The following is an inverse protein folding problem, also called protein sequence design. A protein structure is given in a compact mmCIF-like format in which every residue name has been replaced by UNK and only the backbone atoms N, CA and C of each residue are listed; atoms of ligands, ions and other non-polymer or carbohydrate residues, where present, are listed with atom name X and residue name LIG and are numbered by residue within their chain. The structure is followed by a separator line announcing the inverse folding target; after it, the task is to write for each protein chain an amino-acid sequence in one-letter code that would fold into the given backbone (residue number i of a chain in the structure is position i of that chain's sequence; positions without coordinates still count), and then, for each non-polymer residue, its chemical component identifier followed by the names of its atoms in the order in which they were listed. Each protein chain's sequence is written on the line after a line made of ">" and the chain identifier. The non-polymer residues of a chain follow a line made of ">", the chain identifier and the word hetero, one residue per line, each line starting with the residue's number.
data_IF_916144626424
#
_entry.id   IF_916144626424
#
_cell.length_a   1.000
_cell.length_b   1.000
_cell.length_c   1.000
_cell.angle_alpha   90.00
_cell.angle_beta   90.00
_cell.angle_gamma   90.00
#
_symmetry.space_group_name_H-M   'P 1'
#
loop_
_entity.id
_entity.type
_entity.pdbx_description
1 polymer ?
#
# COMPACT_ATOMS: atom_id res chain seq x y z
N UNK A 1 12.04 12.54 6.75
CA UNK A 1 10.80 11.56 5.76
C UNK A 1 10.83 9.91 6.73
N UNK A 2 9.88 9.81 6.93
CA UNK A 2 9.59 8.29 8.02
C UNK A 2 9.53 7.26 6.31
N UNK A 3 10.93 6.87 6.51
CA UNK A 3 10.74 5.39 5.68
C UNK A 3 9.27 4.21 5.96
N UNK A 4 9.48 3.48 4.81
CA UNK A 4 8.18 2.43 5.05
C UNK A 4 8.13 1.17 6.45
N UNK A 5 9.26 1.20 6.55
CA UNK A 5 9.44 0.22 8.06
C UNK A 5 9.31 1.31 9.07
N UNK A 6 9.63 2.55 9.43
CA UNK A 6 9.15 3.41 10.54
C UNK A 6 7.47 3.08 10.68
N UNK A 7 6.97 3.75 9.41
CA UNK A 7 5.56 3.38 9.68
C UNK A 7 4.98 2.73 9.49
N UNK A 8 5.17 1.51 9.55
CA UNK A 8 5.05 -0.04 9.78
C UNK A 8 5.02 -0.33 11.36
N UNK A 9 5.95 -0.45 11.68
CA UNK A 9 6.28 -0.27 13.41
C UNK A 9 5.76 0.63 14.17
N UNK A 10 5.30 1.83 13.68
CA UNK A 10 4.29 2.61 14.69
C UNK A 10 2.95 2.12 14.40
N UNK A 11 2.44 1.39 13.17
CA UNK A 11 1.48 0.26 13.14
C UNK A 11 0.87 -0.63 14.39
N UNK A 12 2.80 -1.59 14.30
CA UNK A 12 2.42 -2.69 14.95
C UNK A 12 2.48 -1.87 16.60
N UNK A 13 2.79 -0.71 17.22
CA UNK A 13 3.15 -0.42 18.80
C UNK A 13 1.69 -0.04 18.84
N UNK A 14 1.77 0.59 18.08
CA UNK A 14 0.41 2.04 18.45
C UNK A 14 -0.88 1.55 18.00
N UNK A 15 -0.80 0.48 16.69
CA UNK A 15 -2.27 0.02 16.53
C UNK A 15 -3.60 1.31 15.88
N UNK A 16 -4.43 0.91 16.64
CA UNK A 16 -5.62 1.97 15.93
C UNK A 16 -5.28 3.65 16.99
N UNK A 17 -4.15 3.97 17.74
CA UNK A 17 -4.34 4.97 17.89
C UNK A 17 -3.52 5.67 16.93
N UNK A 18 -2.76 4.85 15.90
CA UNK A 18 -2.27 5.89 15.36
C UNK A 18 -2.71 6.05 13.91
N UNK A 19 -3.85 5.16 13.45
CA UNK A 19 -5.00 5.47 13.20
C UNK A 19 -5.66 6.37 13.42
N UNK A 20 -6.14 6.74 14.45
CA UNK A 20 -7.18 7.68 14.68
C UNK A 20 -6.10 9.53 14.44
N UNK A 21 -4.69 9.18 15.12
CA UNK A 21 -3.81 10.32 14.63
C UNK A 21 -3.63 10.54 13.38
N UNK A 22 -3.58 9.60 12.40
CA UNK A 22 -3.41 10.06 11.19
C UNK A 22 -4.91 10.62 10.38
N UNK A 23 -6.04 10.21 10.70
CA UNK A 23 -7.37 10.75 10.45
C UNK A 23 -7.03 12.06 11.10
N UNK A 24 -7.26 12.41 12.02
CA UNK A 24 -6.84 13.88 13.08
C UNK A 24 -5.70 14.45 12.35
N UNK A 25 -4.63 14.09 12.10
CA UNK A 25 -4.21 15.09 11.14
C UNK A 25 -4.46 15.21 9.52
N UNK A 26 -4.99 14.29 9.14
CA UNK A 26 -5.28 14.31 7.62
C UNK A 26 -4.39 14.21 6.91
N UNK A 27 -3.29 13.12 7.32
CA UNK A 27 -2.08 12.27 7.09
C UNK A 27 -2.58 12.26 5.39
N UNK A 28 -1.34 12.51 4.75
CA UNK A 28 -1.34 12.53 3.34
C UNK A 28 -0.84 11.49 2.86
N UNK A 29 -0.94 10.64 1.86
CA UNK A 29 0.02 9.82 1.49
C UNK A 29 0.85 9.75 0.05
N UNK A 30 1.98 9.70 0.63
CA UNK A 30 3.02 9.51 -0.14
C UNK A 30 3.41 8.78 -0.45
N UNK A 31 5.25 8.57 -1.08
CA UNK A 31 6.22 7.44 -1.56
C UNK A 31 6.06 6.42 -0.61
N UNK A 32 5.96 6.42 0.48
CA UNK A 32 5.72 5.35 1.61
C UNK A 32 4.98 4.70 1.76
N UNK A 33 3.38 5.48 1.62
CA UNK A 33 2.23 5.81 2.42
C UNK A 33 1.23 5.85 1.41
N UNK A 34 0.23 4.63 1.40
CA UNK A 34 -0.82 4.41 0.47
C UNK A 34 -2.37 4.32 1.51
N UNK A 35 -3.58 5.11 1.28
CA UNK A 35 -4.80 4.40 1.95
C UNK A 35 -5.70 3.75 0.82
N UNK A 36 -6.05 2.44 1.00
CA UNK A 36 -6.64 1.82 -0.11
C UNK A 36 -8.32 1.86 0.85
N UNK A 37 -9.57 2.24 -0.31
CA UNK A 37 -10.53 1.84 0.45
C UNK A 37 -11.20 0.98 -0.52
N UNK A 38 -11.25 -0.23 0.33
CA UNK A 38 -12.15 -1.04 -0.55
C UNK A 38 -13.58 -0.66 -0.74
N UNK A 39 -13.48 -1.31 -2.03
CA UNK A 39 -15.07 -1.67 -2.60
C UNK A 39 -16.27 -1.73 -2.01
N UNK A 40 -16.45 -2.46 -1.15
CA UNK A 40 -17.50 -2.62 -0.43
C UNK A 40 -16.79 -3.40 1.13
N UNK A 41 -16.92 -2.27 2.31
CA UNK A 41 -16.57 -2.34 3.70
C UNK A 41 -17.34 -3.60 4.34
N UNK A 42 -18.48 -3.73 4.16
CA UNK A 42 -19.33 -4.80 4.81
C UNK A 42 -18.79 -6.36 4.39
N UNK A 43 -17.95 -6.52 3.68
CA UNK A 43 -17.80 -7.92 3.28
C UNK A 43 -16.21 -8.00 3.35
N UNK A 44 -15.62 -9.58 3.65
CA UNK A 44 -14.32 -9.45 3.61
C UNK A 44 -14.11 -10.07 2.13
N UNK A 45 -14.63 -10.57 1.18
CA UNK A 45 -14.56 -10.92 0.13
C UNK A 45 -13.53 -10.09 -1.39
N UNK A 46 -12.31 -9.71 -1.36
CA UNK A 46 -11.85 -8.96 -2.41
C UNK A 46 -12.55 -8.47 -3.95
N UNK A 47 -13.03 -7.35 -3.87
CA UNK A 47 -13.44 -7.55 -5.35
C UNK A 47 -12.60 -7.84 -6.27
N UNK A 48 -13.05 -7.58 -7.40
CA UNK A 48 -11.53 -7.17 -8.70
C UNK A 48 -10.56 -6.30 -9.18
N UNK A 49 -11.42 -5.18 -8.66
CA UNK A 49 -11.02 -4.12 -8.46
C UNK A 49 -9.96 -3.68 -6.92
N UNK A 50 -10.64 -4.02 -5.73
CA UNK A 50 -9.70 -4.50 -5.00
C UNK A 50 -8.41 -4.85 -5.23
N UNK A 51 -8.49 -6.36 -5.75
CA UNK A 51 -7.28 -6.76 -5.96
C UNK A 51 -6.52 -6.11 -7.20
N UNK A 52 -7.11 -5.79 -8.33
CA UNK A 52 -5.91 -5.34 -9.53
C UNK A 52 -5.02 -3.96 -8.37
N UNK A 53 -5.62 -2.95 -7.54
CA UNK A 53 -5.59 -1.91 -6.92
C UNK A 53 -4.41 -2.14 -5.74
N UNK A 54 -4.64 -3.36 -5.14
CA UNK A 54 -3.51 -4.16 -4.23
C UNK A 54 -2.55 -4.33 -5.13
N UNK A 55 -2.44 -5.28 -5.93
CA UNK A 55 -1.48 -5.73 -7.12
C UNK A 55 -0.35 -4.29 -7.66
N UNK A 56 -0.77 -3.31 -7.70
CA UNK A 56 -0.64 -2.14 -8.71
C UNK A 56 -0.20 -1.17 -7.29
N UNK A 57 -0.12 -1.56 -6.22
CA UNK A 57 0.23 -0.87 -5.00
C UNK A 57 1.70 -1.42 -4.71
N UNK A 58 1.39 -3.01 -4.08
CA UNK A 58 2.40 -3.57 -4.13
C UNK A 58 3.57 -4.06 -5.16
N UNK A 59 3.13 -3.89 -6.25
CA UNK A 59 4.34 -3.84 -7.36
C UNK A 59 4.99 -2.62 -7.76
N UNK A 60 4.13 -1.28 -7.26
CA UNK A 60 5.16 -0.27 -6.95
C UNK A 60 6.21 -0.27 -5.50
N UNK A 61 5.21 -0.06 -5.16
CA UNK A 61 6.27 -0.56 -3.45
C UNK A 61 7.74 -1.16 -3.42
N UNK A 62 7.44 -2.98 -4.20
CA UNK A 62 8.70 -3.62 -4.14
C UNK A 62 9.78 -2.78 -5.01
N UNK A 63 9.30 -2.44 -6.39
CA UNK A 63 10.51 -1.81 -7.00
C UNK A 63 11.28 -0.64 -6.42
N UNK A 64 10.22 0.22 -5.69
CA UNK A 64 11.32 1.07 -4.32
C UNK A 64 11.34 0.86 -3.31
N UNK A 65 11.94 2.14 -2.47
CA UNK A 65 12.10 1.60 -1.47
C UNK A 65 11.16 1.22 -0.24
N UNK A 66 9.98 0.60 -1.07
CA UNK A 66 8.92 0.30 0.32
C UNK A 66 8.04 0.84 0.11
N UNK A 67 6.96 0.30 0.97
CA UNK A 67 5.55 1.16 1.38
C UNK A 67 4.95 0.41 2.39
N UNK A 68 3.49 0.92 2.72
CA UNK A 68 2.55 0.53 3.43
C UNK A 68 1.63 0.56 2.87
N UNK A 69 0.70 -0.13 2.61
CA UNK A 69 -0.89 0.10 2.12
C UNK A 69 -1.92 -0.28 3.58
N UNK A 70 -2.95 0.93 4.05
CA UNK A 70 -3.54 0.88 4.75
C UNK A 70 -4.89 0.94 4.31
N UNK A 71 -6.03 -0.04 4.49
CA UNK A 71 -6.80 -0.74 4.44
C UNK A 71 -7.88 -0.30 5.72
N UNK A 72 -9.11 -0.02 5.19
CA UNK A 72 -10.65 0.56 6.18
C UNK A 72 -9.90 2.27 6.38
N UNK A 73 -9.42 3.06 5.75
CA UNK A 73 -9.65 4.08 5.63
C UNK A 73 -10.19 4.71 4.39
N UNK A 74 -11.17 5.48 4.49
CA UNK A 74 -11.46 5.98 3.71
C UNK A 74 -11.03 7.57 3.24
N UNK A 75 -10.44 7.59 1.74
CA UNK A 75 -9.18 9.00 1.23
C UNK A 75 -9.93 9.46 1.02
N UNK A 76 -9.70 11.44 0.85
CA UNK A 76 -10.16 12.16 -0.39
C UNK A 76 -8.80 12.87 -0.81
N UNK A 77 -9.27 13.60 -1.47
CA UNK A 77 -7.95 14.63 -2.74
C UNK A 77 -8.33 15.65 -1.94
N UNK A 78 -6.81 16.24 -1.59
CA UNK A 78 -6.56 17.40 -0.96
C UNK A 78 -6.72 18.97 -2.10
N UNK A 79 -6.69 20.26 -1.84
CA UNK A 79 -6.42 21.19 -2.71
C UNK A 79 -5.05 20.65 -3.86
N UNK A 80 -4.08 20.12 -3.42
CA UNK A 80 -3.32 20.04 -4.66
C UNK A 80 -3.64 18.21 -5.06
N UNK A 81 -4.57 17.93 -4.71
CA UNK A 81 -4.51 16.51 -5.65
C UNK A 81 -4.11 15.16 -4.83
N UNK A 82 -3.57 15.01 -4.10
CA UNK A 82 -2.76 14.49 -3.14
C UNK A 82 -4.11 13.66 -2.26
N UNK A 83 -4.29 12.50 -2.72
CA UNK A 83 -5.44 11.97 -1.22
C UNK A 83 -4.87 12.03 0.20
N UNK A 84 -5.43 12.31 0.84
CA UNK A 84 -4.98 12.10 2.91
C UNK A 84 -6.31 11.38 3.24
N UNK A 85 -5.89 10.93 4.20
CA UNK A 85 -6.87 10.22 5.42
C UNK A 85 -8.26 11.26 5.69
N UNK A 86 -9.33 10.73 5.91
CA UNK A 86 -10.57 11.15 6.23
C UNK A 86 -11.11 10.82 7.18
N UNK A 87 -12.12 9.63 6.98
CA UNK A 87 -13.21 8.57 7.56
C UNK A 87 -12.06 6.95 7.86
N UNK A 88 -12.55 6.66 9.38
CA UNK A 88 -12.36 5.56 9.81
C UNK A 88 -13.48 4.49 9.00
N UNK A 89 -12.93 3.69 8.57
CA UNK A 89 -13.80 2.64 7.81
C UNK A 89 -13.59 0.81 7.94
N UNK A 90 -13.55 0.51 8.82
CA UNK A 90 -13.31 -0.34 9.05
C UNK A 90 -14.02 -1.76 8.48
N UNK A 91 -12.90 -2.70 7.96
CA UNK A 91 -13.81 -4.02 7.18
C UNK A 91 -14.25 -4.46 8.09
N UNK A 92 -15.31 -5.23 7.52
CA UNK A 92 -16.35 -6.62 8.21
C UNK A 92 -15.34 -7.17 7.96
N UNK A 93 -15.69 -8.52 9.17
CA UNK A 93 -14.71 -10.01 9.19
C UNK A 93 -13.08 -9.81 8.95
N UNK A 94 -12.93 -8.72 9.31
CA UNK A 94 -10.99 -8.01 8.79
C UNK A 94 -10.48 -8.99 9.24
N UNK A 95 -10.33 -9.83 9.88
CA UNK A 95 -9.54 -11.28 10.23
C UNK A 95 -9.65 -12.00 8.63
N UNK A 96 -11.25 -12.70 8.49
CA UNK A 96 -11.18 -13.11 7.40
C UNK A 96 -10.24 -12.25 6.02
N UNK A 97 -10.97 -10.80 6.26
CA UNK A 97 -10.34 -10.31 5.02
C UNK A 97 -8.76 -10.62 4.81
N UNK A 98 -7.96 -10.18 6.32
CA UNK A 98 -6.43 -10.58 6.14
C UNK A 98 -6.15 -11.87 5.77
N UNK A 99 -6.96 -12.89 5.83
CA UNK A 99 -6.68 -14.38 5.47
C UNK A 99 -6.64 -14.83 4.11
N UNK A 100 -7.51 -14.19 3.48
CA UNK A 100 -7.80 -13.60 1.85
C UNK A 100 -6.90 -13.19 1.18
N UNK A 101 -6.64 -11.96 2.09
CA UNK A 101 -5.23 -10.71 1.22
C UNK A 101 -4.11 -11.83 1.10
N UNK A 102 -3.69 -12.41 2.75
CA UNK A 102 -2.70 -13.43 2.16
C UNK A 102 -2.84 -14.55 1.41
N UNK A 103 -3.54 -14.90 0.91
CA UNK A 103 -3.93 -16.06 0.45
C UNK A 103 -3.60 -15.69 -1.45
N UNK A 104 -3.73 -14.52 -1.90
CA UNK A 104 -3.12 -14.22 -2.87
C UNK A 104 -2.08 -14.19 -3.72
N UNK A 105 -1.26 -13.93 -2.46
CA UNK A 105 0.61 -13.93 -2.64
C UNK A 105 0.65 -15.42 -3.12
N UNK A 106 0.14 -16.52 -2.78
CA UNK A 106 0.12 -17.92 -3.31
C UNK A 106 -0.12 -18.71 -4.37
N UNK A 107 -0.72 -17.83 -4.96
CA UNK A 107 -1.75 -18.25 -5.96
C UNK A 107 -1.29 -16.98 -7.10
N UNK A 108 -0.82 -15.77 -7.46
CA UNK A 108 -1.70 -14.37 -8.27
C UNK A 108 -0.45 -14.05 -8.60
N UNK A 109 0.95 -14.23 -7.57
CA UNK A 109 2.18 -13.46 -8.17
C UNK A 109 3.25 -14.45 -8.13
N UNK A 110 3.62 -14.65 -8.73
CA UNK A 110 5.26 -15.59 -9.28
C UNK A 110 6.19 -15.05 -9.20
N UNK A 111 7.29 -15.13 -7.53
CA UNK A 111 8.46 -15.24 -7.89
C UNK A 111 9.28 -13.93 -8.15
N UNK A 112 9.31 -13.05 -7.91
CA UNK A 112 9.90 -11.64 -7.08
C UNK A 112 9.58 -11.47 -5.67
N UNK A 113 10.39 -11.76 -4.57
CA UNK A 113 9.78 -11.85 -3.45
C UNK A 113 9.21 -10.59 -3.31
N UNK A 114 8.65 -10.24 -2.41
CA UNK A 114 8.97 -9.55 -0.95
C UNK A 114 8.46 -10.42 0.60
N UNK A 115 9.29 -10.42 0.85
CA UNK A 115 8.41 -10.03 2.48
C UNK A 115 7.47 -9.60 3.21
N UNK A 116 6.65 -9.13 2.38
CA UNK A 116 5.04 -8.22 2.64
C UNK A 116 4.83 -9.27 3.42
N UNK A 117 4.79 -7.99 4.67
CA UNK A 117 3.77 -8.62 5.94
C UNK A 117 2.75 -7.73 6.29
N UNK A 118 1.21 -9.01 6.39
CA UNK A 118 -0.20 -8.43 6.77
C UNK A 118 -0.06 -8.29 8.32
N UNK A 119 -0.57 -7.18 8.69
CA UNK A 119 -1.10 -7.24 9.97
C UNK A 119 -2.89 -6.81 10.22
N UNK A 120 -2.93 -7.00 11.15
CA UNK A 120 -4.68 -6.99 11.82
C UNK A 120 -5.16 -6.07 12.77
N UNK A 121 -5.40 -4.67 12.20
CA UNK A 121 -5.51 -3.87 13.48
C UNK A 121 -6.77 -4.14 14.20
N UNK A 122 -7.77 -4.36 15.15
CA UNK A 122 -9.20 -4.30 15.54
C UNK A 122 -9.14 -2.95 15.64
N UNK A 123 -10.79 -2.74 15.23
CA UNK A 123 -11.82 -1.75 15.59
C UNK A 123 -11.60 -1.51 16.99
N UNK A 124 -11.83 -0.89 18.17
CA UNK A 124 -12.44 -0.70 19.50
C UNK A 124 -13.76 -1.01 19.76
N UNK A 125 -13.88 -1.75 20.45
CA UNK A 125 -15.19 -2.63 21.09
C UNK A 125 -15.90 -3.67 20.25
N UNK A 126 -15.37 -3.58 18.42
CA UNK A 126 -16.18 -4.42 17.99
C UNK A 126 -14.48 -5.14 16.89
N UNK A 127 -14.09 -6.00 18.01
CA UNK A 127 -12.99 -7.24 17.27
C UNK A 127 -13.35 -7.90 16.05
N UNK A 128 -14.04 -8.08 15.64
CA UNK A 128 -14.81 -8.38 14.19
C UNK A 128 -14.40 -7.88 13.18
N UNK A 129 -14.47 -6.25 13.13
CA UNK A 129 -14.22 -5.28 12.00
C UNK A 129 -13.28 -4.60 12.66
N UNK A 130 -12.23 -4.28 11.53
CA UNK A 130 -10.67 -3.49 11.61
C UNK A 130 -9.82 -3.16 10.33
N UNK A 131 -8.70 -2.50 10.47
CA UNK A 131 -7.88 -2.60 9.31
C UNK A 131 -6.79 -3.69 9.37
N UNK A 132 -6.67 -3.68 7.68
CA UNK A 132 -5.49 -4.44 7.39
C UNK A 132 -4.50 -3.45 7.11
N UNK A 133 -2.81 -3.62 7.82
CA UNK A 133 -1.88 -2.84 7.36
C UNK A 133 -1.33 -4.16 6.39
N UNK A 134 -0.26 -3.63 4.91
CA UNK A 134 0.00 -4.59 4.79
C UNK A 134 1.76 -3.55 4.69
N UNK A 135 3.04 -4.04 4.87
CA UNK A 135 4.45 -3.82 4.88
C UNK A 135 4.63 -4.11 3.71
N UNK A 136 5.26 -3.30 2.62
CA UNK A 136 5.84 -4.27 1.19
C UNK A 136 7.38 -3.58 1.63
N UNK A 137 8.60 -4.61 1.75
CA UNK A 137 9.94 -4.03 1.74
C UNK A 137 10.24 -3.85 0.24
N UNK A 138 10.89 -2.98 0.38
CA UNK A 138 11.62 -2.32 -1.33
C UNK A 138 12.86 -3.12 -1.29
N UNK A 139 13.36 -3.20 -2.91
CA UNK A 139 15.00 -3.67 -3.40
C UNK A 139 14.98 -2.58 -4.36
N UNK A 140 14.78 -1.58 -3.75
CA UNK A 140 15.33 -0.09 -4.41
C UNK A 140 15.90 -0.58 -6.03
N UNK A 141 15.44 -1.10 -6.63
CA UNK A 141 15.39 -1.94 -7.66
C UNK A 141 15.53 -0.64 -8.82
N UNK A 142 14.42 0.54 -8.69
CA UNK A 142 14.21 1.82 -9.56
C UNK A 142 14.83 2.63 -8.85
N UNK A 143 15.59 3.03 -8.18
CA UNK A 143 16.46 4.07 -7.39
C UNK A 143 17.97 3.46 -8.24
N UNK A 144 18.03 2.33 -8.17
CA UNK A 144 19.46 1.71 -8.55
C UNK A 144 19.14 2.24 -9.90
N UNK A 145 18.00 2.11 -10.80
CA UNK A 145 17.88 2.16 -12.06
C UNK A 145 18.28 3.83 -12.79
N UNK A 146 17.54 4.60 -11.98
CA UNK A 146 17.53 6.33 -11.47
C UNK A 146 18.89 6.81 -11.31
N UNK A 147 20.01 5.91 -10.52
CA UNK A 147 21.11 6.38 -10.11
C UNK A 147 21.91 5.83 -11.81
N UNK A 148 21.57 4.81 -11.93
CA UNK A 148 22.23 4.50 -13.38
C UNK A 148 22.65 5.15 -14.75
N UNK A 149 21.17 5.63 -14.45
CA UNK A 149 20.41 6.69 -16.07
C UNK A 149 21.23 8.09 -15.40
N UNK A 150 21.16 8.57 -14.08
CA UNK A 150 21.42 10.27 -13.83
C UNK A 150 22.94 9.82 -14.31
N UNK A 151 23.79 9.02 -13.78
CA UNK A 151 25.39 8.55 -13.88
C UNK A 151 25.42 8.65 -14.76
N UNK A 152 25.09 8.25 -15.80
CA UNK A 152 25.57 7.92 -17.11
C UNK A 152 24.91 8.30 -18.30
N UNK A 153 23.88 9.80 -17.95
CA UNK A 153 23.37 10.12 -19.21
C UNK A 153 22.88 11.90 -19.15
N UNK A 154 23.22 12.57 -17.98
CA UNK A 154 22.92 13.57 -17.42
C UNK A 154 21.28 13.79 -17.13
N UNK A 155 20.90 14.05 -16.03
CA UNK A 155 19.43 14.84 -16.01
C UNK A 155 18.39 14.50 -16.97
N UNK A 156 17.38 13.85 -16.91
CA UNK A 156 16.06 12.90 -16.95
C UNK A 156 15.61 13.10 -15.71
N UNK A 157 14.80 13.73 -15.50
CA UNK A 157 14.02 13.55 -14.01
C UNK A 157 12.38 14.19 -14.62
N UNK A 158 11.56 12.89 -14.43
CA UNK A 158 10.52 12.59 -14.61
C UNK A 158 9.65 12.24 -16.11
N UNK A 159 10.45 11.46 -16.57
CA UNK A 159 9.54 10.33 -17.75
C UNK A 159 9.55 8.95 -16.95
N UNK A 160 9.99 8.60 -16.20
CA UNK A 160 10.17 7.42 -15.15
C UNK A 160 8.75 6.96 -14.62
N UNK A 161 7.43 7.62 -14.19
CA UNK A 161 6.58 7.60 -14.36
C UNK A 161 5.44 6.27 -15.11
N UNK A 162 5.50 7.06 -16.69
CA UNK A 162 4.68 6.60 -17.43
C UNK A 162 5.92 5.29 -17.84
N UNK A 163 7.05 5.65 -18.76
CA UNK A 163 7.76 4.27 -19.14
C UNK A 163 8.16 3.07 -18.08
N UNK A 164 8.05 3.23 -16.81
CA UNK A 164 7.95 2.09 -16.29
C UNK A 164 6.47 1.39 -15.61
N UNK A 165 5.62 1.93 -15.73
CA UNK A 165 4.19 1.35 -15.54
C UNK A 165 4.09 0.52 -17.04
N UNK A 166 4.34 1.49 -18.26
CA UNK A 166 4.01 0.51 -19.39
C UNK A 166 5.25 -0.80 -19.97
N UNK A 167 6.51 -0.56 -19.02
CA UNK A 167 7.46 -2.01 -19.01
C UNK A 167 6.99 -3.02 -18.15
N UNK A 168 6.54 -2.83 -17.15
CA UNK A 168 5.48 -3.81 -15.94
C UNK A 168 4.73 -4.46 -16.74
N UNK A 169 3.54 -3.36 -17.19
CA UNK A 169 2.66 -4.09 -17.95
C UNK A 169 2.91 -4.76 -18.96
N UNK A 170 4.21 -4.50 -19.84
CA UNK A 170 4.49 -5.50 -20.86
C UNK A 170 4.89 -6.74 -20.99
N UNK A 171 5.57 -6.45 -19.67
CA UNK A 171 6.19 -8.10 -19.18
C UNK A 171 5.11 -8.86 -18.88
N UNK A 172 3.43 -8.53 -18.36
CA UNK A 172 2.76 -9.52 -17.94
C UNK A 172 1.79 -9.82 -19.17
N UNK A 173 2.49 -10.12 -20.60
CA UNK A 173 1.84 -11.07 -21.23
C UNK A 173 2.46 -12.51 -20.93
N UNK A 174 1.23 -13.61 -21.28
CA UNK A 174 1.40 -14.72 -21.10
C UNK A 174 2.07 -15.96 -22.23
#
# INVERSE_FOLDING_TARGET
>A
MENAEKIFTRFEQEGFSYIQHMIMKQQEENIFLTFQCKTDCTISVLSKDDKENYEKSVSFFSCVSGGVIVWGIDSSKNKNGVNRAEKIQPISNGKTFLTKLNGLFSKEIPAIQPNVKNIYIPFPKEKNKGFVITYVPGNNYLLNLNNYYTKTRGSFVMMMGQILLNDVLKNRKP
#
